data_IF_154037821956
#
_entry.id   IF_154037821956
#
_cell.length_a   1.000
_cell.length_b   1.000
_cell.length_c   1.000
_cell.angle_alpha   90.00
_cell.angle_beta   90.00
_cell.angle_gamma   90.00
#
_symmetry.space_group_name_H-M   'P 1'
#
loop_
_entity.id
_entity.type
_entity.pdbx_description
1 polymer ?
#
# COMPACT_ATOMS: atom_id res chain seq x y z
N UNK A 1 -13.81 8.78 -10.10
CA UNK A 1 -13.25 8.69 -8.89
C UNK A 1 -11.67 8.21 -8.57
N UNK A 2 -10.66 9.11 -8.03
CA UNK A 2 -9.99 9.19 -7.69
C UNK A 2 -9.14 7.69 -6.58
N UNK A 3 -8.77 7.22 -7.12
CA UNK A 3 -8.12 5.71 -6.20
C UNK A 3 -6.81 5.63 -6.67
N UNK A 4 -6.11 5.11 -5.26
CA UNK A 4 -5.12 4.78 -5.32
C UNK A 4 -5.52 3.15 -4.40
N UNK A 5 -4.30 2.01 -5.09
CA UNK A 5 -4.81 1.20 -4.21
C UNK A 5 -3.29 0.15 -4.56
N UNK A 6 -3.22 -0.88 -3.94
CA UNK A 6 -1.86 -1.95 -3.63
C UNK A 6 -3.01 -3.34 -4.15
N UNK A 7 -2.73 -4.25 -5.26
CA UNK A 7 -3.21 -5.18 -5.82
C UNK A 7 -2.20 -6.27 -4.70
N UNK A 8 -2.45 -7.44 -4.53
CA UNK A 8 -1.56 -8.61 -3.97
C UNK A 8 -2.32 -9.32 -4.73
N UNK A 9 -1.61 -10.30 -5.23
CA UNK A 9 -2.30 -11.63 -6.41
C UNK A 9 -1.44 -12.78 -6.33
N UNK A 10 -1.96 -13.99 -7.06
CA UNK A 10 -1.78 -15.24 -6.78
C UNK A 10 -0.76 -15.22 -8.09
N UNK A 11 -0.38 -14.00 -8.96
CA UNK A 11 0.69 -14.14 -9.93
C UNK A 11 1.40 -13.10 -9.79
N UNK A 12 1.45 -11.36 -9.31
CA UNK A 12 1.92 -10.36 -9.34
C UNK A 12 1.52 -9.57 -8.10
N UNK A 13 2.31 -8.78 -7.48
CA UNK A 13 1.75 -7.47 -6.41
C UNK A 13 2.04 -6.59 -7.29
N UNK A 14 1.16 -5.13 -7.10
CA UNK A 14 1.23 -4.24 -8.00
C UNK A 14 1.04 -2.44 -7.28
N UNK A 15 1.06 -1.36 -7.50
CA UNK A 15 0.78 -0.16 -6.87
C UNK A 15 -0.18 0.48 -8.35
N UNK A 16 -1.53 0.80 -8.01
CA UNK A 16 -2.10 1.01 -8.80
C UNK A 16 -2.17 2.41 -8.25
N UNK A 17 -2.50 3.48 -9.68
CA UNK A 17 -2.52 4.85 -9.43
C UNK A 17 -3.98 5.21 -10.65
N UNK A 18 -5.39 5.45 -9.71
CA UNK A 18 -6.23 5.73 -11.06
C UNK A 18 -6.53 4.96 -11.76
N UNK A 19 -5.54 3.51 -12.13
CA UNK A 19 -5.84 2.33 -12.95
C UNK A 19 -5.45 1.30 -12.65
N UNK A 20 -6.20 0.34 -12.89
CA UNK A 20 -6.19 -0.85 -12.84
C UNK A 20 -5.29 -1.89 -13.09
N UNK A 21 -4.64 -1.16 -14.63
CA UNK A 21 -3.62 -1.19 -15.04
C UNK A 21 -2.26 -0.47 -14.54
N UNK A 22 -1.28 -1.02 -14.13
CA UNK A 22 -0.23 -0.70 -12.90
C UNK A 22 1.09 0.10 -13.96
N UNK A 23 1.53 0.42 -13.57
CA UNK A 23 2.89 1.09 -14.30
C UNK A 23 3.90 0.13 -14.22
N UNK A 24 5.00 -0.05 -15.38
CA UNK A 24 5.90 -0.59 -15.16
C UNK A 24 6.64 -1.09 -13.93
N UNK A 25 7.22 -0.01 -13.26
CA UNK A 25 7.81 -0.03 -12.21
C UNK A 25 7.03 -0.11 -10.67
N UNK A 26 5.83 0.00 -11.10
CA UNK A 26 4.97 -0.21 -9.84
C UNK A 26 4.24 -2.15 -9.77
N UNK A 27 5.21 -2.89 -10.56
CA UNK A 27 5.06 -4.36 -10.83
C UNK A 27 5.69 -4.92 -10.67
N UNK A 28 5.59 -5.97 -9.47
CA UNK A 28 6.79 -7.18 -9.20
C UNK A 28 5.85 -8.77 -9.49
N UNK A 29 6.87 -9.54 -10.00
CA UNK A 29 6.20 -11.39 -10.46
C UNK A 29 6.37 -11.29 -8.42
N UNK A 30 5.28 -12.09 -8.71
CA UNK A 30 5.26 -12.80 -7.40
C UNK A 30 5.91 -14.35 -6.89
N UNK A 31 6.69 -14.36 -6.07
CA UNK A 31 7.56 -15.53 -6.90
C UNK A 31 7.17 -17.08 -5.65
N UNK A 32 6.39 -16.31 -4.68
CA UNK A 32 6.08 -17.76 -3.34
C UNK A 32 4.38 -17.47 -2.83
N UNK A 33 3.63 -18.12 -2.77
CA UNK A 33 1.93 -18.05 -2.39
C UNK A 33 1.99 -19.55 -1.08
N UNK A 34 1.50 -19.10 0.36
CA UNK A 34 1.25 -19.77 0.93
C UNK A 34 0.12 -20.24 1.18
N UNK A 35 -0.75 -21.10 0.66
CA UNK A 35 -2.46 -21.21 0.69
C UNK A 35 -2.58 -21.77 2.68
N UNK A 36 -3.66 -20.42 3.26
CA UNK A 36 -3.85 -20.45 4.44
C UNK A 36 -2.74 -19.81 5.31
N UNK A 37 -1.71 -19.56 4.73
CA UNK A 37 -0.63 -18.61 5.45
C UNK A 37 -0.61 -16.87 5.31
N UNK A 38 -0.30 -16.85 6.85
CA UNK A 38 -0.24 -15.56 6.92
C UNK A 38 0.40 -14.24 6.25
N UNK A 39 0.55 -13.44 5.37
CA UNK A 39 1.23 -12.66 5.03
C UNK A 39 1.13 -11.41 6.60
N UNK A 40 2.21 -10.57 5.70
CA UNK A 40 2.32 -9.15 6.48
C UNK A 40 2.58 -8.29 5.66
N UNK A 41 1.93 -7.36 5.51
CA UNK A 41 2.64 -6.26 4.70
C UNK A 41 2.32 -4.99 5.29
N UNK A 42 3.60 -4.44 4.59
CA UNK A 42 4.00 -2.80 5.41
C UNK A 42 3.96 -1.84 3.83
N UNK A 43 2.94 -0.97 4.27
CA UNK A 43 3.27 0.15 3.35
C UNK A 43 4.09 1.17 3.96
N UNK A 44 4.78 2.10 3.35
CA UNK A 44 5.46 3.45 3.27
C UNK A 44 5.47 4.11 2.08
N UNK A 45 5.43 5.86 2.35
CA UNK A 45 5.10 6.42 1.38
C UNK A 45 6.38 7.71 2.41
N UNK A 46 7.46 8.19 1.73
CA UNK A 46 7.88 9.31 1.54
C UNK A 46 7.23 10.29 1.24
N UNK A 47 6.96 11.82 1.53
CA UNK A 47 6.39 12.47 0.65
C UNK A 47 8.01 13.53 0.71
N UNK A 48 9.08 13.36 0.82
CA UNK A 48 10.42 14.03 0.51
C UNK A 48 10.86 13.47 -0.86
N UNK A 49 10.99 11.88 -1.46
CA UNK A 49 11.52 11.15 -2.05
C UNK A 49 9.97 11.35 -3.17
N UNK A 50 8.97 11.82 -2.81
CA UNK A 50 7.77 10.67 -3.78
C UNK A 50 7.44 9.08 -3.79
N UNK A 51 8.61 8.55 -3.21
CA UNK A 51 8.41 7.34 -3.25
C UNK A 51 7.41 6.46 -1.76
N UNK A 52 6.52 5.43 -3.19
CA UNK A 52 5.43 4.70 -1.92
C UNK A 52 6.45 3.20 -2.28
N UNK A 53 6.55 2.73 -1.12
CA UNK A 53 7.33 1.41 -0.78
C UNK A 53 6.50 0.17 -0.38
N UNK A 54 6.03 -0.99 -0.65
CA UNK A 54 5.44 -1.96 -0.64
C UNK A 54 6.09 -3.47 0.26
N UNK A 55 6.52 -3.61 1.35
CA UNK A 55 6.98 -4.95 1.50
C UNK A 55 5.65 -5.98 1.96
N UNK A 56 6.23 -7.47 1.69
CA UNK A 56 4.75 -8.21 1.89
C UNK A 56 5.78 -9.66 2.06
N UNK A 57 5.56 -10.30 3.33
CA UNK A 57 6.43 -11.59 3.82
C UNK A 57 5.61 -12.24 4.53
N UNK A 58 5.52 -13.95 4.47
CA UNK A 58 5.07 -14.66 4.85
C UNK A 58 5.81 -14.80 6.31
N UNK A 59 5.05 -15.56 7.66
CA UNK A 59 5.90 -15.93 8.54
C UNK A 59 6.73 -16.96 8.93
N UNK A 60 7.66 -16.69 8.59
CA UNK A 60 9.33 -17.84 9.00
C UNK A 60 9.45 -18.17 7.35
N UNK A 61 9.29 -17.08 6.53
CA UNK A 61 9.82 -17.41 4.44
C UNK A 61 10.77 -16.50 4.43
N UNK A 62 11.44 -16.34 3.83
CA UNK A 62 12.26 -15.69 3.81
C UNK A 62 12.54 -15.60 1.90
N UNK A 63 11.35 -15.01 1.78
CA UNK A 63 11.25 -14.73 0.33
C UNK A 63 9.92 -13.63 0.44
N UNK A 64 10.37 -12.25 0.31
CA UNK A 64 9.86 -10.61 0.82
C UNK A 64 9.60 -10.29 -0.56
N UNK A 65 8.34 -10.04 -0.32
CA UNK A 65 8.11 -8.92 -2.30
C UNK A 65 8.40 -7.61 -1.32
N UNK A 66 9.39 -6.71 -2.52
CA UNK A 66 9.38 -5.38 -2.54
C UNK A 66 9.13 -4.70 -3.78
N UNK A 67 8.36 -3.86 -3.70
CA UNK A 67 7.61 -2.85 -4.48
C UNK A 67 7.85 -1.31 -4.36
N UNK A 68 8.25 -0.96 -5.27
CA UNK A 68 8.06 0.84 -5.19
C UNK A 68 8.01 1.57 -6.21
N UNK A 69 7.16 2.50 -6.48
CA UNK A 69 6.61 3.58 -7.36
C UNK A 69 6.96 5.08 -7.19
N UNK A 70 7.23 5.81 -7.78
CA UNK A 70 7.88 7.36 -7.83
C UNK A 70 6.04 8.01 -7.54
N UNK A 71 5.33 7.98 -6.67
CA UNK A 71 4.25 8.62 -7.16
C UNK A 71 3.64 10.45 -6.37
N UNK A 72 3.38 10.93 -6.95
CA UNK A 72 3.45 12.78 -6.58
C UNK A 72 1.65 12.47 -5.91
N UNK A 73 1.12 12.06 -4.75
CA UNK A 73 0.29 12.12 -4.37
C UNK A 73 -0.75 13.44 -3.89
N UNK A 74 -0.16 14.56 -4.71
CA UNK A 74 -0.89 15.52 -4.39
C UNK A 74 -1.35 15.98 -5.65
N UNK A 75 -0.98 15.33 -6.84
CA UNK A 75 -1.79 15.27 -8.51
C UNK A 75 -2.71 14.30 -8.62
N UNK A 76 -2.57 13.47 -7.67
CA UNK A 76 -3.56 12.07 -7.92
C UNK A 76 -4.47 11.91 -6.89
N UNK A 77 -4.56 12.69 -5.63
CA UNK A 77 -5.52 12.30 -4.44
C UNK A 77 -5.96 13.99 -4.18
N UNK A 78 -7.09 14.12 -3.63
CA UNK A 78 -7.77 15.02 -3.26
C UNK A 78 -6.60 15.02 -1.61
N UNK A 79 -7.33 15.79 -0.64
CA UNK A 79 -6.74 16.34 0.30
C UNK A 79 -7.20 15.55 1.64
N UNK A 80 -8.48 15.28 1.45
CA UNK A 80 -9.11 14.77 2.39
C UNK A 80 -9.12 13.36 1.73
N UNK A 81 -8.56 11.94 2.50
CA UNK A 81 -8.66 10.25 1.54
C UNK A 81 -9.45 9.71 2.44
N UNK A 82 -10.04 7.94 1.95
CA UNK A 82 -10.11 7.07 3.19
C UNK A 82 -9.13 6.14 2.82
N UNK A 83 -8.79 5.62 4.04
CA UNK A 83 -7.41 4.62 3.40
C UNK A 83 -8.01 3.09 4.36
N UNK A 84 -8.55 2.04 3.31
CA UNK A 84 -9.28 0.92 3.88
C UNK A 84 -8.33 -0.25 2.78
N UNK A 85 -9.30 -1.34 2.83
CA UNK A 85 -8.89 -2.59 2.16
C UNK A 85 -10.12 -3.26 1.00
N UNK A 86 -9.86 -2.84 0.23
CA UNK A 86 -10.90 -3.65 -0.71
C UNK A 86 -10.60 -4.71 -1.04
N UNK A 87 -11.30 -5.66 -1.72
CA UNK A 87 -10.66 -7.32 -1.78
C UNK A 87 -12.16 -7.88 -2.85
N UNK A 88 -11.73 -8.67 -4.10
CA UNK A 88 -13.02 -9.11 -4.99
C UNK A 88 -12.37 -10.79 -4.99
N UNK A 89 -13.60 -11.61 -5.46
CA UNK A 89 -13.22 -13.27 -6.13
C UNK A 89 -13.96 -12.98 -7.43
N UNK A 90 -13.02 -13.99 -8.24
CA UNK A 90 -13.75 -13.87 -9.51
C UNK A 90 -14.58 -15.23 -9.62
N UNK A 91 -13.38 -16.36 -10.80
CA UNK A 91 -14.50 -17.58 -11.10
C UNK A 91 -13.52 -18.15 -9.73
N UNK A 92 -12.58 -18.07 -9.52
CA UNK A 92 -12.19 -19.07 -7.81
C UNK A 92 -12.65 -18.20 -6.89
N UNK A 93 -12.64 -19.21 -5.82
CA UNK A 93 -12.79 -18.27 -4.40
C UNK A 93 -11.86 -18.59 -3.79
N UNK A 94 -11.57 -17.29 -3.12
CA UNK A 94 -10.71 -17.14 -1.79
C UNK A 94 -11.11 -16.80 -0.42
N UNK A 95 -10.34 -17.03 0.58
CA UNK A 95 -10.95 -16.14 1.45
C UNK A 95 -10.30 -15.13 2.23
N UNK A 96 -10.76 -14.26 2.15
CA UNK A 96 -9.77 -12.67 2.53
C UNK A 96 -10.11 -12.16 3.81
N UNK A 97 -9.23 -12.38 4.71
CA UNK A 97 -9.41 -12.25 5.97
C UNK A 97 -8.28 -11.61 6.34
N UNK A 98 -8.59 -9.91 6.90
CA UNK A 98 -7.30 -9.04 7.32
C UNK A 98 -7.63 -9.34 9.02
N UNK A 99 -6.09 -10.15 9.63
CA UNK A 99 -6.10 -10.69 11.19
C UNK A 99 -5.96 -8.83 12.24
N UNK A 100 -5.13 -8.28 11.66
CA UNK A 100 -5.13 -6.77 11.81
C UNK A 100 -4.57 -5.72 11.01
N UNK A 101 -4.48 -4.64 11.80
CA UNK A 101 -4.16 -3.58 10.42
C UNK A 101 -3.61 -2.28 11.59
N UNK A 102 -2.80 -1.23 11.20
CA UNK A 102 -2.64 -0.32 11.69
C UNK A 102 -1.91 0.66 10.83
N UNK A 103 -2.06 2.05 11.16
CA UNK A 103 -2.15 3.48 10.29
C UNK A 103 -1.46 4.12 10.91
N UNK A 104 -0.53 5.08 10.27
CA UNK A 104 -0.18 5.74 10.97
C UNK A 104 0.61 7.28 9.71
N UNK A 105 0.06 8.45 9.79
CA UNK A 105 -0.17 9.53 9.09
C UNK A 105 0.57 10.88 9.89
N UNK A 106 1.21 11.59 9.28
CA UNK A 106 2.05 12.76 10.21
C UNK A 106 1.84 13.86 8.73
N UNK A 107 1.55 15.00 9.41
CA UNK A 107 1.37 16.15 8.24
C UNK A 107 1.76 17.32 9.14
N UNK A 108 3.37 17.49 8.70
CA UNK A 108 4.59 18.29 9.23
C UNK A 108 3.98 19.75 8.67
N UNK A 109 3.05 20.70 9.38
CA UNK A 109 3.04 21.78 9.37
C UNK A 109 3.83 23.12 9.41
N UNK A 110 5.13 23.36 8.66
CA UNK A 110 5.83 24.66 8.96
C UNK A 110 5.01 25.46 9.48
N UNK A 111 4.96 26.09 10.76
CA UNK A 111 4.52 27.03 11.25
C UNK A 111 5.77 27.96 10.96
N UNK A 112 5.54 29.58 11.13
CA UNK A 112 6.85 30.39 11.59
C UNK A 112 7.46 30.14 12.80
N UNK A 113 6.93 29.31 13.69
CA UNK A 113 6.99 29.40 15.33
C UNK A 113 7.24 27.71 15.35
N UNK A 114 7.97 26.71 14.74
CA UNK A 114 8.41 25.48 15.14
C UNK A 114 7.53 24.64 16.31
N UNK A 115 6.41 24.71 15.66
CA UNK A 115 5.53 23.85 16.68
C UNK A 115 4.69 22.67 15.74
N UNK A 116 5.41 21.06 16.13
CA UNK A 116 4.86 20.08 14.89
C UNK A 116 3.56 19.92 15.95
N UNK A 117 2.51 19.61 15.35
CA UNK A 117 1.01 19.05 15.90
C UNK A 117 1.28 18.08 14.97
N UNK A 118 1.17 16.95 15.78
CA UNK A 118 0.93 15.19 15.41
C UNK A 118 -0.31 15.32 15.15
N UNK A 119 -1.12 15.36 13.92
CA UNK A 119 -2.86 15.09 13.54
C UNK A 119 -2.69 13.27 13.64
N UNK A 120 -3.09 12.80 14.57
CA UNK A 120 -3.67 11.39 14.96
C UNK A 120 -5.29 11.25 14.68
N UNK A 121 -5.48 10.03 13.79
CA UNK A 121 -6.80 9.55 13.76
C UNK A 121 -6.51 8.43 14.15
N UNK A 122 -7.40 7.84 14.95
CA UNK A 122 -7.51 6.39 15.32
C UNK A 122 -8.83 5.89 14.56
#
# INVERSE_FOLDING_TARGET
>A
MYEMGIELGYFNSAIDVNSVISKPDGTTPWTYWQNGGTEFVTITFDPSTKVLKVSAEYDGVDDDIELSSSVDLKEVLPEWVTVGFSASTGDDSEIMNIKSWSFSSVLEKVTDNNEAHIASVV
#
